data_IF_584979614779
#
_entry.id   IF_584979614779
#
_cell.length_a   1.000
_cell.length_b   1.000
_cell.length_c   1.000
_cell.angle_alpha   90.00
_cell.angle_beta   90.00
_cell.angle_gamma   90.00
#
_symmetry.space_group_name_H-M   'P 1'
#
loop_
_entity.id
_entity.type
_entity.pdbx_description
1 polymer ?
#
# COMPACT_ATOMS: atom_id res chain seq x y z
N UNK A 1 -2.21 -9.59 30.78
CA UNK A 1 -3.02 -9.14 29.50
C UNK A 1 -1.56 -9.02 28.61
N UNK A 2 -1.79 -9.03 27.24
CA UNK A 2 -0.79 -9.20 26.53
C UNK A 2 -0.50 -7.63 26.00
N UNK A 3 0.71 -6.73 26.09
CA UNK A 3 0.52 -5.94 25.63
C UNK A 3 0.29 -5.20 24.22
N UNK A 4 0.48 -3.98 23.66
CA UNK A 4 0.25 -3.61 21.99
C UNK A 4 1.14 -4.57 21.44
N UNK A 5 2.60 -4.40 21.87
CA UNK A 5 3.34 -4.73 21.36
C UNK A 5 3.53 -6.68 21.01
N UNK A 6 2.86 -7.01 21.80
CA UNK A 6 2.46 -8.37 22.23
C UNK A 6 1.56 -8.81 20.54
N UNK A 7 0.49 -7.84 20.58
CA UNK A 7 -0.43 -8.23 19.95
C UNK A 7 0.06 -7.97 18.59
N UNK A 8 0.51 -7.55 18.15
CA UNK A 8 1.01 -6.82 17.19
C UNK A 8 2.19 -7.62 16.32
N UNK A 9 3.04 -8.34 17.38
CA UNK A 9 4.48 -9.27 17.16
C UNK A 9 3.44 -10.48 16.68
N UNK A 10 2.24 -11.00 17.08
CA UNK A 10 1.53 -12.00 17.08
C UNK A 10 0.89 -11.80 15.90
N UNK A 11 0.08 -11.08 15.71
CA UNK A 11 -0.51 -10.25 14.14
C UNK A 11 0.60 -10.32 13.13
N UNK A 12 1.94 -10.06 13.15
CA UNK A 12 3.14 -9.80 12.46
C UNK A 12 3.08 -11.37 11.92
N UNK A 13 3.18 -12.13 12.64
CA UNK A 13 3.51 -13.72 12.92
C UNK A 13 1.85 -14.48 12.10
N UNK A 14 1.56 -14.18 12.24
CA UNK A 14 -0.13 -14.64 11.70
C UNK A 14 0.24 -14.77 9.75
N UNK A 15 0.10 -12.80 9.74
CA UNK A 15 0.83 -12.80 8.25
C UNK A 15 1.69 -13.03 7.42
N UNK A 16 2.76 -13.15 8.25
CA UNK A 16 4.15 -13.52 7.44
C UNK A 16 4.17 -14.66 7.66
N UNK A 17 3.15 -15.99 7.97
CA UNK A 17 2.94 -17.17 7.66
C UNK A 17 1.70 -17.78 6.48
N UNK A 18 1.03 -16.40 6.16
CA UNK A 18 0.70 -16.65 4.83
C UNK A 18 0.77 -17.12 3.42
N UNK A 19 2.10 -16.14 3.12
CA UNK A 19 2.69 -17.01 1.46
C UNK A 19 2.66 -18.31 1.44
N UNK A 20 3.65 -18.80 2.86
CA UNK A 20 3.87 -20.39 2.97
C UNK A 20 3.09 -21.28 3.26
N UNK A 21 1.72 -20.79 3.24
CA UNK A 21 0.35 -21.75 2.90
C UNK A 21 -0.65 -21.69 1.80
N UNK A 22 -0.27 -20.73 1.15
CA UNK A 22 -0.84 -20.31 -0.06
C UNK A 22 -0.44 -19.88 -1.75
N UNK A 23 0.61 -20.07 -1.34
CA UNK A 23 1.89 -20.40 -2.63
C UNK A 23 1.63 -21.55 -3.11
N UNK A 24 1.71 -22.67 -2.24
CA UNK A 24 1.79 -24.18 -2.74
C UNK A 24 0.07 -24.57 -3.66
N UNK A 25 -0.65 -23.69 -3.34
CA UNK A 25 -2.00 -23.93 -3.61
C UNK A 25 -2.15 -22.98 -5.17
N UNK A 26 -1.42 -21.81 -5.22
CA UNK A 26 -1.42 -20.97 -6.15
C UNK A 26 -0.63 -21.49 -7.44
N UNK A 27 0.55 -22.31 -7.22
CA UNK A 27 0.95 -23.10 -8.08
C UNK A 27 0.69 -23.93 -8.49
N UNK A 28 -0.15 -24.81 -7.81
CA UNK A 28 -1.01 -25.95 -8.00
C UNK A 28 -2.69 -25.89 -9.10
N UNK A 29 -3.60 -24.77 -8.64
CA UNK A 29 -4.48 -24.47 -9.07
C UNK A 29 -4.75 -24.02 -10.62
N UNK A 30 -5.34 -24.80 -11.43
CA UNK A 30 -5.00 -24.14 -12.88
C UNK A 30 -6.39 -23.41 -13.63
N UNK A 31 -7.16 -22.82 -12.52
CA UNK A 31 -7.55 -21.66 -12.60
C UNK A 31 -7.07 -20.23 -12.42
N UNK A 32 -6.64 -19.69 -13.51
CA UNK A 32 -5.66 -18.41 -13.03
C UNK A 32 -6.62 -17.08 -12.37
N UNK A 33 -7.90 -17.19 -12.72
CA UNK A 33 -9.00 -15.97 -11.66
C UNK A 33 -8.91 -16.33 -10.29
N UNK A 34 -8.55 -17.82 -9.87
CA UNK A 34 -8.63 -18.35 -8.78
C UNK A 34 -7.29 -17.95 -8.06
N UNK A 35 -6.24 -18.45 -8.97
CA UNK A 35 -4.93 -18.17 -8.31
C UNK A 35 -4.19 -16.90 -8.53
N UNK A 36 -4.85 -15.58 -9.14
CA UNK A 36 -4.65 -14.13 -9.27
C UNK A 36 -5.74 -13.66 -7.49
N UNK A 37 -6.87 -14.10 -7.31
CA UNK A 37 -7.52 -13.72 -5.62
C UNK A 37 -6.42 -14.23 -4.94
N UNK A 38 -6.08 -15.48 -5.10
CA UNK A 38 -5.13 -15.76 -3.88
C UNK A 38 -3.75 -15.36 -3.52
N UNK A 39 -2.87 -14.86 -4.75
CA UNK A 39 -1.53 -14.32 -5.10
C UNK A 39 -2.22 -12.76 -4.52
N UNK A 40 -3.32 -11.93 -4.71
CA UNK A 40 -3.72 -10.38 -4.17
C UNK A 40 -3.44 -10.56 -2.43
N UNK A 41 -4.11 -11.79 -1.85
CA UNK A 41 -4.43 -11.98 -0.49
C UNK A 41 -3.33 -11.91 0.20
N UNK A 42 -2.29 -12.95 -0.55
CA UNK A 42 -0.50 -13.05 -0.49
C UNK A 42 0.24 -11.31 -0.03
N UNK A 43 -0.54 -11.11 -1.34
CA UNK A 43 0.39 -9.57 -1.18
C UNK A 43 -0.31 -8.31 -0.25
N UNK A 44 -1.40 -8.82 0.60
CA UNK A 44 -2.17 -8.20 1.51
C UNK A 44 -1.85 -8.45 2.58
N UNK A 45 -1.33 -9.63 2.82
CA UNK A 45 -0.82 -10.68 4.46
C UNK A 45 0.64 -9.60 4.19
N UNK A 46 1.57 -9.86 3.65
CA UNK A 46 2.86 -8.91 3.30
C UNK A 46 2.83 -7.44 3.76
N UNK A 47 1.92 -6.51 2.96
CA UNK A 47 1.40 -4.82 3.40
C UNK A 47 1.17 -5.40 5.14
N UNK A 48 0.04 -5.50 5.35
CA UNK A 48 -0.11 -6.10 7.09
C UNK A 48 1.08 -6.62 7.39
N UNK A 49 1.75 -7.33 7.65
CA UNK A 49 2.88 -7.75 8.02
C UNK A 49 4.31 -6.52 8.19
N UNK A 50 4.79 -6.11 7.13
CA UNK A 50 5.11 -4.48 7.17
C UNK A 50 4.71 -3.48 7.99
N UNK A 51 3.40 -3.39 7.93
CA UNK A 51 2.42 -2.11 8.78
C UNK A 51 2.71 -2.93 9.99
N UNK A 52 2.64 -4.21 10.65
CA UNK A 52 3.00 -4.50 11.95
C UNK A 52 4.56 -4.33 12.34
N UNK A 53 5.21 -4.43 11.38
CA UNK A 53 6.48 -4.28 12.04
C UNK A 53 6.90 -2.97 12.51
N UNK A 54 6.09 -1.44 11.61
CA UNK A 54 6.58 -0.53 11.48
C UNK A 54 5.71 0.27 12.87
N UNK A 55 4.33 -0.27 13.12
CA UNK A 55 3.93 0.09 14.60
C UNK A 55 4.60 -0.79 15.84
N UNK A 56 5.24 -1.49 15.84
CA UNK A 56 6.34 -2.13 16.57
C UNK A 56 7.36 -1.24 16.55
N UNK A 57 8.27 -0.96 16.06
CA UNK A 57 9.03 0.12 15.71
C UNK A 57 8.68 1.53 16.35
N UNK A 58 7.00 1.79 15.73
CA UNK A 58 6.80 2.96 16.77
C UNK A 58 6.64 2.97 17.70
N UNK A 59 5.60 2.28 18.37
CA UNK A 59 5.79 1.74 19.67
C UNK A 59 7.33 1.89 20.71
N UNK A 60 7.95 1.44 20.45
CA UNK A 60 8.83 1.37 20.78
C UNK A 60 10.19 2.67 20.90
N UNK A 61 9.09 3.53 19.90
CA UNK A 61 10.31 4.32 19.97
C UNK A 61 11.13 4.43 19.03
N UNK A 62 11.47 3.49 17.85
CA UNK A 62 12.46 3.41 17.01
C UNK A 62 12.32 3.80 15.58
N UNK A 63 11.10 4.84 15.28
CA UNK A 63 11.04 5.39 14.40
C UNK A 63 11.92 6.50 14.27
N UNK A 64 12.70 6.97 13.48
CA UNK A 64 13.30 8.37 13.77
C UNK A 64 11.99 9.67 13.34
N UNK A 65 12.02 10.87 13.91
CA UNK A 65 11.50 12.01 13.98
C UNK A 65 11.52 12.52 12.01
N UNK A 66 12.89 12.22 11.57
CA UNK A 66 13.22 12.89 10.43
C UNK A 66 13.73 11.65 9.90
N UNK A 67 13.36 12.07 8.47
CA UNK A 67 14.11 11.19 7.06
C UNK A 67 15.13 10.68 7.38
N UNK A 68 16.18 11.93 7.50
CA UNK A 68 17.67 11.62 8.32
C UNK A 68 18.12 10.81 6.96
N UNK A 69 18.24 10.92 5.59
CA UNK A 69 19.46 10.59 4.52
C UNK A 69 20.46 11.51 3.76
N UNK A 70 20.95 11.12 3.51
CA UNK A 70 21.79 11.88 2.71
C UNK A 70 21.95 12.77 1.58
N UNK A 71 21.86 13.66 1.02
CA UNK A 71 21.41 14.34 -0.62
C UNK A 71 21.57 13.82 -1.58
N UNK A 72 21.88 12.80 -1.57
CA UNK A 72 22.21 11.98 -3.00
C UNK A 72 20.90 10.82 -2.89
N UNK A 73 20.82 10.58 -2.04
CA UNK A 73 19.45 9.38 -1.40
C UNK A 73 18.29 9.79 -1.23
N UNK A 74 18.16 11.14 -1.11
CA UNK A 74 17.35 12.45 -0.77
C UNK A 74 16.48 12.61 -2.19
N UNK A 75 17.34 13.15 -2.99
CA UNK A 75 17.60 13.38 -4.50
C UNK A 75 17.01 12.05 -5.23
N UNK A 76 17.81 11.15 -4.90
CA UNK A 76 17.36 10.11 -5.97
C UNK A 76 15.68 9.48 -5.42
N UNK A 77 15.42 9.42 -4.08
CA UNK A 77 13.98 9.15 -3.74
C UNK A 77 12.87 10.45 -3.92
N UNK A 78 12.93 11.46 -4.50
CA UNK A 78 12.61 12.59 -4.58
C UNK A 78 12.16 12.51 -6.24
N UNK A 79 13.30 12.06 -6.93
CA UNK A 79 12.47 12.09 -8.38
C UNK A 79 12.02 10.67 -8.71
N UNK A 80 12.31 9.89 -7.85
CA UNK A 80 11.17 8.27 -8.00
C UNK A 80 10.04 8.57 -8.16
N UNK A 81 9.50 8.98 -6.98
CA UNK A 81 8.57 9.73 -6.46
C UNK A 81 7.43 10.46 -7.41
N UNK A 82 8.63 11.49 -7.79
CA UNK A 82 7.99 12.17 -9.20
C UNK A 82 8.06 11.52 -10.39
N UNK A 83 8.99 10.55 -10.58
CA UNK A 83 8.63 9.58 -11.48
C UNK A 83 7.12 8.50 -11.46
N UNK A 84 7.09 8.21 -10.44
CA UNK A 84 5.98 7.02 -10.44
C UNK A 84 4.86 8.18 -10.17
N UNK A 85 4.80 9.42 -9.87
CA UNK A 85 3.38 10.29 -10.15
C UNK A 85 2.59 10.39 -11.46
N UNK A 86 3.48 10.32 -12.21
CA UNK A 86 3.64 10.34 -13.84
C UNK A 86 2.39 8.90 -14.49
N UNK A 87 3.59 7.91 -13.59
CA UNK A 87 3.42 6.50 -13.76
C UNK A 87 1.84 6.29 -13.79
N UNK A 88 1.35 6.61 -12.46
CA UNK A 88 -0.20 6.70 -11.90
C UNK A 88 -0.67 7.58 -12.85
N UNK A 89 -0.69 8.89 -13.03
CA UNK A 89 -1.53 9.14 -13.69
C UNK A 89 -1.65 9.11 -15.66
N UNK A 90 -0.94 7.93 -16.45
CA UNK A 90 -0.69 7.31 -17.43
C UNK A 90 -1.77 6.07 -16.77
N UNK A 91 -1.38 5.47 -15.68
CA UNK A 91 -2.08 4.44 -15.53
C UNK A 91 -3.96 4.88 -15.20
N UNK A 92 -4.12 5.91 -14.66
CA UNK A 92 -5.18 6.31 -14.61
C UNK A 92 -6.56 6.68 -15.94
N UNK A 93 -5.42 7.27 -16.72
CA UNK A 93 -5.78 7.28 -18.06
C UNK A 93 -6.15 5.97 -18.60
N UNK A 94 -5.20 5.13 -18.63
CA UNK A 94 -5.21 3.76 -19.15
C UNK A 94 -6.59 3.47 -18.88
N UNK A 95 -7.22 3.32 -17.36
CA UNK A 95 -8.33 2.58 -16.64
C UNK A 95 -9.49 3.03 -17.43
N UNK A 96 -9.42 4.60 -17.54
CA UNK A 96 -10.56 5.73 -18.31
C UNK A 96 -11.12 4.96 -19.12
N UNK A 97 -9.72 4.94 -20.12
CA UNK A 97 -10.13 4.43 -21.56
C UNK A 97 -10.44 2.97 -21.45
N UNK A 98 -10.21 1.94 -20.55
CA UNK A 98 -10.52 0.68 -20.49
C UNK A 98 -12.06 0.93 -20.24
N UNK A 99 -12.65 1.63 -19.53
CA UNK A 99 -14.00 1.89 -18.89
C UNK A 99 -14.89 2.63 -19.91
N UNK A 100 -14.25 3.05 -20.27
CA UNK A 100 -15.31 3.50 -22.10
C UNK A 100 -15.79 2.27 -22.67
N UNK A 101 -15.23 1.36 -22.65
CA UNK A 101 -14.87 -0.28 -24.14
C UNK A 101 -15.66 -0.93 -23.20
N UNK A 102 -15.95 -1.38 -22.05
CA UNK A 102 -15.84 -2.80 -20.87
C UNK A 102 -17.75 -2.82 -21.44
N UNK A 103 -18.03 -3.76 -21.53
CA UNK A 103 -19.76 -4.32 -21.56
C UNK A 103 -19.52 -5.27 -20.61
N UNK A 104 -18.89 -6.00 -19.59
CA UNK A 104 -19.13 -7.11 -18.57
C UNK A 104 -18.87 -6.31 -17.83
N UNK A 105 -20.29 -5.80 -16.73
CA UNK A 105 -20.28 -5.05 -15.40
C UNK A 105 -19.26 -5.40 -14.18
N UNK A 106 -19.09 -7.12 -14.02
CA UNK A 106 -18.54 -7.53 -13.43
C UNK A 106 -16.87 -7.02 -13.54
N UNK A 107 -16.31 -7.12 -15.04
CA UNK A 107 -14.92 -6.76 -15.15
C UNK A 107 -14.93 -5.23 -14.84
N UNK A 108 -16.00 -4.40 -15.17
CA UNK A 108 -16.20 -2.85 -15.00
C UNK A 108 -15.81 -2.85 -13.30
N UNK A 109 -16.63 -3.43 -12.98
CA UNK A 109 -16.38 -3.18 -11.01
C UNK A 109 -14.97 -3.48 -10.64
N UNK A 110 -14.27 -4.39 -11.30
CA UNK A 110 -12.90 -4.77 -11.04
C UNK A 110 -11.80 -3.76 -11.49
N UNK A 111 -11.89 -2.97 -13.04
CA UNK A 111 -11.45 -1.88 -13.04
C UNK A 111 -11.78 -0.80 -12.92
N UNK A 112 -12.72 -0.26 -12.54
CA UNK A 112 -13.22 0.95 -11.14
C UNK A 112 -12.64 0.33 -9.94
N UNK A 113 -12.47 -0.62 -9.57
CA UNK A 113 -11.66 -0.72 -7.95
C UNK A 113 -10.33 -0.54 -8.92
N UNK A 114 -9.40 -1.31 -9.71
CA UNK A 114 -7.87 -0.26 -9.45
C UNK A 114 -7.84 0.81 -9.97
N UNK A 115 -8.98 1.69 -10.69
CA UNK A 115 -9.22 3.24 -10.61
C UNK A 115 -9.23 4.08 -9.39
N UNK A 116 -9.64 3.35 -8.59
CA UNK A 116 -9.81 3.65 -7.34
C UNK A 116 -8.42 3.65 -6.43
N UNK A 117 -7.48 2.69 -6.66
CA UNK A 117 -6.92 2.20 -6.31
C UNK A 117 -5.50 3.51 -6.35
N UNK A 118 -5.23 3.50 -8.04
CA UNK A 118 -4.55 4.75 -8.40
C UNK A 118 -4.46 6.25 -8.28
N UNK A 119 -5.90 6.35 -8.16
CA UNK A 119 -6.13 8.04 -7.98
C UNK A 119 -5.82 7.85 -5.90
N UNK A 120 -5.76 6.60 -5.23
CA UNK A 120 -5.13 6.82 -4.36
C UNK A 120 -4.04 7.12 -3.70
N UNK A 121 -2.88 5.99 -4.46
CA UNK A 121 -1.39 6.11 -4.74
C UNK A 121 -0.96 7.61 -5.35
N UNK A 122 -1.58 7.72 -6.84
CA UNK A 122 -1.13 9.49 -6.97
C UNK A 122 -1.53 10.54 -5.74
N UNK A 123 -2.21 10.44 -5.05
CA UNK A 123 -2.83 11.26 -4.10
C UNK A 123 -1.75 11.08 -3.17
N UNK A 124 -1.49 9.75 -2.54
CA UNK A 124 -0.58 9.96 -1.22
C UNK A 124 0.71 9.99 -1.68
N UNK A 125 1.00 9.85 -3.17
CA UNK A 125 2.64 9.98 -3.70
C UNK A 125 3.06 11.46 -4.21
N UNK A 126 2.22 12.40 -4.20
CA UNK A 126 1.92 13.67 -4.57
C UNK A 126 2.33 14.16 -3.33
N UNK A 127 1.44 13.74 -2.32
CA UNK A 127 1.47 14.53 -0.95
C UNK A 127 3.08 14.24 -0.35
N UNK A 128 3.53 12.47 -0.59
CA UNK A 128 4.31 12.76 -0.04
C UNK A 128 5.64 13.72 -0.61
N UNK A 129 5.51 13.61 -1.78
CA UNK A 129 6.87 14.59 -2.44
C UNK A 129 6.51 16.04 -1.99
N UNK A 130 5.57 16.66 -1.63
CA UNK A 130 5.49 17.78 -0.97
C UNK A 130 5.91 18.26 0.38
N UNK A 131 5.89 16.94 1.24
CA UNK A 131 6.33 16.80 2.55
C UNK A 131 7.94 16.90 1.98
N UNK A 132 8.15 15.96 1.33
CA UNK A 132 10.04 16.11 1.15
C UNK A 132 10.62 17.24 0.27
N UNK A 133 10.19 18.13 -0.52
CA UNK A 133 9.97 19.48 -0.95
C UNK A 133 10.13 20.21 0.30
N UNK A 134 9.70 20.25 1.32
CA UNK A 134 9.50 21.44 2.67
C UNK A 134 10.31 20.67 3.99
N UNK A 135 11.65 20.19 3.57
CA UNK A 135 12.44 19.48 4.87
C UNK A 135 11.58 19.51 6.25
N UNK A 136 10.72 19.27 6.73
CA UNK A 136 10.02 19.62 7.88
C UNK A 136 10.34 18.30 8.50
N UNK A 137 10.28 18.82 10.16
CA UNK A 137 9.64 17.58 10.70
C UNK A 137 8.98 16.59 10.66
N UNK A 138 8.79 15.71 9.42
CA UNK A 138 7.24 15.64 8.91
C UNK A 138 7.07 14.44 9.44
N UNK A 139 7.25 13.91 10.86
CA UNK A 139 6.89 12.64 11.18
C UNK A 139 4.98 12.15 11.76
N UNK A 140 4.77 13.51 12.06
CA UNK A 140 3.31 13.39 12.40
C UNK A 140 2.94 13.43 11.07
N UNK A 141 2.99 14.66 10.22
CA UNK A 141 2.73 14.67 9.02
C UNK A 141 2.77 13.21 8.24
N UNK A 142 3.74 12.48 8.20
CA UNK A 142 4.27 11.18 7.52
C UNK A 142 3.16 10.13 7.95
N UNK A 143 2.83 10.13 9.28
CA UNK A 143 1.78 9.63 10.28
C UNK A 143 0.06 9.73 9.97
N UNK A 144 -0.09 10.81 9.79
CA UNK A 144 -1.08 11.54 9.14
C UNK A 144 -1.47 10.85 7.36
N UNK A 145 -0.35 11.37 6.69
CA UNK A 145 -0.54 10.94 5.43
C UNK A 145 -0.72 9.16 5.30
N UNK A 146 0.08 8.09 6.17
CA UNK A 146 -0.13 6.93 6.21
C UNK A 146 -1.69 6.18 6.72
N UNK A 147 -1.80 7.42 7.57
CA UNK A 147 -3.56 7.05 7.86
C UNK A 147 -4.38 7.51 6.77
N UNK A 148 -4.27 8.48 6.07
CA UNK A 148 -5.32 8.89 5.28
C UNK A 148 -5.29 8.04 3.80
N UNK A 149 -4.05 7.52 3.56
CA UNK A 149 -3.93 7.03 2.23
C UNK A 149 -3.63 5.57 2.12
N UNK A 150 -3.22 4.96 3.06
CA UNK A 150 -2.74 3.70 3.20
C UNK A 150 -4.44 2.90 4.68
N UNK A 151 -5.08 3.50 5.09
CA UNK A 151 -5.60 2.81 5.64
C UNK A 151 -7.33 3.36 5.37
N UNK A 152 -7.88 4.04 4.56
CA UNK A 152 -9.01 4.41 4.33
C UNK A 152 -9.42 3.68 2.89
N UNK A 153 -8.54 3.13 2.32
CA UNK A 153 -9.15 2.32 0.88
C UNK A 153 -9.86 0.81 0.57
N UNK A 154 -10.24 0.38 1.85
CA UNK A 154 -10.38 -1.00 1.02
C UNK A 154 -11.52 -1.22 2.58
N UNK A 155 -12.72 -1.56 2.15
CA UNK A 155 -13.93 -1.89 3.15
C UNK A 155 -14.03 -0.77 3.43
N UNK A 156 -15.46 0.39 2.82
CA UNK A 156 -16.73 0.16 3.64
C UNK A 156 -17.18 -0.96 4.05
N UNK A 157 -16.88 -1.08 5.37
CA UNK A 157 -17.61 -1.90 6.11
C UNK A 157 -19.06 -1.23 6.52
N UNK A 158 -20.13 -1.13 5.50
CA UNK A 158 -21.12 -0.57 5.66
C UNK A 158 -21.50 -0.03 7.02
N UNK A 159 -21.87 0.54 7.47
CA UNK A 159 -22.57 1.15 8.17
C UNK A 159 -24.08 0.96 7.71
#
# INVERSE_FOLDING_TARGET
MANLIDLLKEQMRIESSVPGKLRPIVDAIPNKLVSTMLETIIYDSQKHAAICKALIDLEAGGIPTRLDVDMATANEMTQTIKQHIRVEAEMIQHLEEMLKTVRDDRIEAILKHMLGDEHRHHDTLSNMANLLDRDLLAFDEYLKLAQTYMFTGGWDLGK
#
